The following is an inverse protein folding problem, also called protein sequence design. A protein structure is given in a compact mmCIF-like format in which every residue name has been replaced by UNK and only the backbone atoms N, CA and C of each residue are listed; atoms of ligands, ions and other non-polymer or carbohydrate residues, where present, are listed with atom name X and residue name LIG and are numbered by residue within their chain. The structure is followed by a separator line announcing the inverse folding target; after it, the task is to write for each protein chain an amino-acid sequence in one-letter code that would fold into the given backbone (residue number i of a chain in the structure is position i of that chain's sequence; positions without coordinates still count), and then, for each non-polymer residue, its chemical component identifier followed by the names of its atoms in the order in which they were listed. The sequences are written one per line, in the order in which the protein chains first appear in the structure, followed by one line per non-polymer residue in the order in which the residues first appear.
data_IF_126006765354
#
_entry.id   IF_126006765354
#
_cell.length_a   1.000
_cell.length_b   1.000
_cell.length_c   1.000
_cell.angle_alpha   90.00
_cell.angle_beta   90.00
_cell.angle_gamma   90.00
#
_symmetry.space_group_name_H-M   'P 1'
#
loop_
_entity.id
_entity.type
_entity.pdbx_description
1 polymer ?
#
# COMPACT_ATOMS: atom_id res chain seq x y z
N UNK A 1 34.41 9.03 11.97
CA UNK A 1 35.04 8.03 10.86
C UNK A 1 35.04 7.23 10.55
N UNK A 2 33.29 6.30 10.69
CA UNK A 2 33.25 5.02 10.05
C UNK A 2 31.69 5.38 9.53
N UNK A 3 31.80 6.05 8.33
CA UNK A 3 30.67 6.20 7.66
C UNK A 3 31.26 5.51 6.29
N UNK A 4 32.63 5.22 6.12
CA UNK A 4 32.72 4.49 4.52
C UNK A 4 33.29 3.47 4.69
N UNK A 5 33.08 2.61 5.54
CA UNK A 5 33.41 1.17 5.05
C UNK A 5 32.49 0.65 4.02
N UNK A 6 32.77 0.43 2.86
CA UNK A 6 32.02 -0.66 2.07
C UNK A 6 31.17 -1.50 2.53
N UNK A 7 29.72 -1.59 2.52
CA UNK A 7 28.69 -2.79 2.92
C UNK A 7 28.72 -3.81 2.06
N UNK A 8 28.74 -4.71 1.76
CA UNK A 8 27.64 -5.43 0.44
C UNK A 8 26.71 -6.54 0.86
N UNK A 9 26.02 -6.47 0.07
CA UNK A 9 24.38 -7.62 0.23
C UNK A 9 25.63 -9.44 -0.17
N UNK A 10 25.26 -9.69 0.95
CA UNK A 10 25.68 -11.10 1.13
C UNK A 10 25.07 -12.89 0.69
N UNK A 11 23.65 -12.40 0.72
CA UNK A 11 22.81 -13.07 0.90
C UNK A 11 21.32 -12.36 0.90
N UNK A 12 20.23 -13.42 0.29
CA UNK A 12 18.82 -12.65 -0.30
C UNK A 12 18.06 -14.20 -0.11
N UNK A 13 17.20 -13.94 0.93
CA UNK A 13 16.50 -15.11 1.33
C UNK A 13 15.18 -14.01 1.37
N UNK A 14 13.93 -15.08 0.99
CA UNK A 14 12.44 -15.32 1.15
C UNK A 14 11.46 -16.39 1.92
N UNK A 15 10.67 -15.81 2.43
CA UNK A 15 9.81 -16.41 3.08
C UNK A 15 8.78 -16.39 2.89
N UNK A 16 7.79 -17.67 3.05
CA UNK A 16 6.74 -17.33 2.42
C UNK A 16 5.76 -17.83 3.93
N UNK A 17 4.71 -16.59 3.25
CA UNK A 17 4.20 -16.75 5.07
C UNK A 17 2.53 -16.06 4.59
N UNK A 18 1.44 -17.39 5.11
CA UNK A 18 0.09 -17.67 4.94
C UNK A 18 -0.35 -16.10 6.32
N UNK A 19 -1.30 -15.21 5.47
CA UNK A 19 -1.74 -14.40 6.66
C UNK A 19 -3.57 -14.53 6.57
N UNK A 20 -3.93 -15.49 7.38
CA UNK A 20 -5.53 -15.47 7.35
C UNK A 20 -5.90 -14.27 8.28
N UNK A 21 -7.34 -13.95 7.77
CA UNK A 21 -8.09 -13.16 8.02
C UNK A 21 -8.85 -12.92 9.55
N UNK A 22 -8.89 -12.14 9.92
CA UNK A 22 -10.11 -11.67 11.80
C UNK A 22 -11.65 -11.89 10.82
N UNK A 23 -11.98 -11.51 9.70
CA UNK A 23 -12.93 -11.48 9.05
C UNK A 23 -13.40 -12.30 8.37
N UNK A 24 -12.48 -13.52 8.69
CA UNK A 24 -12.68 -14.83 7.54
C UNK A 24 -12.49 -14.74 5.55
N UNK A 25 -13.36 -13.35 5.06
CA UNK A 25 -13.01 -12.86 4.21
C UNK A 25 -13.30 -12.20 3.18
N UNK A 26 -12.39 -11.24 2.87
CA UNK A 26 -12.14 -10.00 2.27
C UNK A 26 -13.08 -10.06 1.11
N UNK A 27 -13.74 -9.32 0.51
CA UNK A 27 -14.94 -9.21 -0.93
C UNK A 27 -14.59 -7.59 -1.16
N UNK A 28 -14.61 -7.73 -2.89
CA UNK A 28 -13.96 -6.72 -3.46
C UNK A 28 -15.19 -6.95 -5.53
N UNK A 29 -14.57 -5.82 -5.86
CA UNK A 29 -15.50 -5.66 -7.29
C UNK A 29 -15.55 -7.52 -7.69
N UNK A 30 -16.54 -7.84 -8.82
CA UNK A 30 -16.61 -8.81 -9.76
C UNK A 30 -16.71 -10.42 -8.96
N UNK A 31 -17.25 -9.80 -7.74
CA UNK A 31 -17.03 -11.08 -7.16
C UNK A 31 -15.74 -11.85 -6.77
N UNK A 32 -14.59 -11.15 -6.56
CA UNK A 32 -13.61 -11.54 -6.02
C UNK A 32 -13.40 -11.36 -4.97
N UNK A 33 -12.33 -12.29 -4.12
CA UNK A 33 -12.08 -12.60 -2.46
C UNK A 33 -11.13 -13.39 -2.46
N UNK A 34 -10.74 -12.93 -1.00
CA UNK A 34 -9.50 -13.95 -0.06
C UNK A 34 -9.96 -14.03 1.28
N UNK A 35 -9.53 -14.97 1.68
CA UNK A 35 -9.75 -15.71 3.20
C UNK A 35 -8.21 -15.79 3.50
N UNK A 36 -7.36 -15.72 2.95
CA UNK A 36 -5.73 -16.23 3.07
C UNK A 36 -4.99 -15.26 2.54
N UNK A 37 -3.99 -14.46 2.67
CA UNK A 37 -2.86 -13.83 1.92
C UNK A 37 -1.77 -14.82 1.98
N UNK A 38 -1.01 -14.84 0.60
CA UNK A 38 0.32 -15.40 0.92
C UNK A 38 1.12 -14.30 0.71
N UNK A 39 1.62 -14.20 1.23
CA UNK A 39 2.82 -12.98 1.54
C UNK A 39 4.42 -13.45 1.68
N UNK A 40 5.47 -12.40 0.75
CA UNK A 40 6.79 -12.86 0.66
C UNK A 40 7.64 -12.03 1.51
N UNK A 41 7.99 -12.49 2.62
CA UNK A 41 9.32 -11.86 3.32
C UNK A 41 10.43 -11.77 2.91
N UNK A 42 11.22 -10.56 2.18
CA UNK A 42 12.39 -10.84 1.58
C UNK A 42 12.82 -10.53 2.93
N UNK A 43 14.59 -11.25 3.29
CA UNK A 43 15.84 -10.89 4.06
C UNK A 43 17.40 -10.57 3.58
N UNK A 44 17.82 -9.71 3.55
CA UNK A 44 18.53 -8.79 2.88
C UNK A 44 19.98 -9.13 4.07
N UNK A 45 20.87 -9.92 3.85
CA UNK A 45 22.21 -9.76 4.83
C UNK A 45 23.26 -8.85 4.45
N UNK A 46 24.18 -8.69 5.05
CA UNK A 46 25.25 -7.86 4.78
C UNK A 46 26.97 -8.27 5.57
N UNK A 47 27.62 -8.15 4.44
CA UNK A 47 28.85 -8.45 5.14
C UNK A 47 29.21 -7.58 6.51
N UNK A 48 28.68 -6.82 6.65
CA UNK A 48 28.90 -6.08 7.85
C UNK A 48 28.21 -6.98 9.20
N UNK A 49 27.31 -8.01 8.92
CA UNK A 49 26.26 -7.99 9.86
C UNK A 49 25.08 -7.41 9.82
N UNK A 50 24.99 -6.32 9.22
CA UNK A 50 23.12 -5.63 9.35
C UNK A 50 22.43 -6.77 8.28
N UNK A 51 21.24 -6.55 8.71
CA UNK A 51 20.18 -7.47 7.87
C UNK A 51 18.70 -6.58 8.21
N UNK A 52 18.26 -6.78 6.96
CA UNK A 52 16.97 -5.75 6.84
C UNK A 52 16.13 -6.52 5.57
N UNK A 53 15.10 -6.47 6.39
CA UNK A 53 13.60 -6.49 5.80
C UNK A 53 12.59 -6.34 5.47
N UNK A 54 12.02 -6.64 4.43
CA UNK A 54 10.47 -5.82 3.25
C UNK A 54 9.94 -7.30 3.38
N UNK A 55 8.53 -6.42 2.66
CA UNK A 55 7.08 -7.78 2.69
C UNK A 55 6.51 -6.78 1.31
N UNK A 56 6.16 -8.44 0.87
CA UNK A 56 5.10 -7.93 -0.92
C UNK A 56 4.25 -9.14 -0.37
N UNK A 57 2.74 -8.41 -0.93
CA UNK A 57 1.93 -9.43 -0.47
C UNK A 57 1.12 -9.12 -1.90
N UNK A 58 1.00 -9.34 -3.18
CA UNK A 58 0.08 -9.33 -3.77
C UNK A 58 -1.20 -9.65 -3.40
N UNK A 59 -2.41 -8.75 -4.12
CA UNK A 59 -3.89 -9.31 -3.88
C UNK A 59 -4.64 -10.50 -4.23
N UNK A 60 -3.70 -11.75 -4.84
CA UNK A 60 -3.94 -12.38 -5.55
C UNK A 60 -3.07 -12.13 -6.97
N UNK A 61 -3.75 -13.09 -8.18
CA UNK A 61 -3.13 -13.21 -9.44
C UNK A 61 -3.95 -11.98 -10.92
N UNK A 62 -5.13 -11.52 -9.79
CA UNK A 62 -6.38 -11.00 -10.57
C UNK A 62 -6.76 -9.93 -10.19
N UNK A 63 -5.76 -8.75 -9.34
CA UNK A 63 -5.93 -7.68 -8.89
C UNK A 63 -5.39 -6.68 -10.21
N UNK A 64 -3.85 -7.00 -9.94
CA UNK A 64 -2.64 -6.20 -10.37
C UNK A 64 -1.66 -7.03 -11.26
N UNK A 65 -0.74 -6.90 -12.17
CA UNK A 65 -0.19 -7.85 -12.98
C UNK A 65 1.42 -8.09 -12.15
N UNK A 66 0.88 -9.10 -10.62
CA UNK A 66 1.36 -9.55 -9.93
C UNK A 66 1.05 -10.44 -8.50
N UNK A 67 1.68 -11.48 -8.75
CA UNK A 67 1.26 -12.91 -7.83
C UNK A 67 2.17 -13.51 -7.15
N UNK A 68 1.92 -14.02 -5.75
CA UNK A 68 3.07 -14.01 -4.74
C UNK A 68 4.24 -14.99 -5.26
N UNK A 69 4.04 -16.33 -5.96
CA UNK A 69 4.91 -16.87 -6.69
C UNK A 69 5.94 -16.68 -7.71
N UNK A 70 5.05 -15.40 -8.70
CA UNK A 70 5.81 -14.80 -9.89
C UNK A 70 6.41 -14.03 -8.86
N UNK A 71 6.64 -13.72 -7.57
CA UNK A 71 7.43 -12.55 -6.68
C UNK A 71 8.81 -13.16 -6.79
N UNK A 72 8.23 -14.45 -6.15
CA UNK A 72 9.52 -15.74 -5.97
C UNK A 72 10.56 -15.54 -6.95
N UNK A 73 9.80 -16.34 -7.85
CA UNK A 73 10.45 -16.94 -8.85
C UNK A 73 11.28 -15.32 -9.60
N UNK A 74 10.75 -13.89 -9.20
CA UNK A 74 11.24 -12.90 -9.89
C UNK A 74 12.55 -12.42 -8.60
N UNK A 75 12.41 -13.30 -7.37
CA UNK A 75 13.80 -12.74 -6.81
C UNK A 75 14.92 -13.91 -6.88
N UNK A 76 14.79 -15.07 -7.60
CA UNK A 76 15.48 -15.90 -7.90
C UNK A 76 16.38 -15.52 -9.53
N UNK A 77 15.45 -14.81 -10.28
CA UNK A 77 15.80 -13.84 -11.44
C UNK A 77 16.91 -13.12 -10.76
N UNK A 78 16.40 -12.06 -9.96
CA UNK A 78 16.74 -10.87 -9.64
C UNK A 78 17.87 -10.70 -8.92
N UNK A 79 17.52 -11.48 -7.85
CA UNK A 79 18.93 -11.44 -6.82
C UNK A 79 20.36 -11.36 -7.02
N UNK A 80 20.71 -12.64 -7.89
CA UNK A 80 22.10 -12.87 -8.00
C UNK A 80 22.57 -11.68 -8.55
N UNK A 81 22.20 -10.81 -9.51
CA UNK A 81 22.60 -9.55 -9.89
C UNK A 81 23.02 -8.59 -8.64
N UNK A 82 22.88 -8.87 -7.22
CA UNK A 82 22.42 -8.09 -6.28
C UNK A 82 23.51 -7.91 -5.18
N UNK A 83 23.69 -9.50 -5.31
CA UNK A 83 25.36 -9.82 -4.63
C UNK A 83 26.50 -8.84 -4.69
N UNK A 84 26.81 -8.80 -3.60
CA UNK A 84 28.43 -7.22 -3.40
C UNK A 84 27.75 -5.86 -3.97
N UNK A 85 26.62 -6.14 -4.45
CA UNK A 85 26.32 -4.46 -4.08
C UNK A 85 26.25 -3.59 -3.02
N UNK A 86 26.61 -2.45 -2.59
CA UNK A 86 26.23 -1.85 -1.22
C UNK A 86 24.88 -1.66 -1.47
N UNK A 87 23.71 -1.91 -0.11
CA UNK A 87 22.44 -1.79 0.19
C UNK A 87 21.83 -0.20 -0.06
N UNK A 88 22.74 -0.10 0.78
CA UNK A 88 22.29 1.79 1.18
C UNK A 88 22.63 3.13 -0.31
N UNK A 89 23.01 2.24 -1.08
CA UNK A 89 23.01 2.78 -2.36
C UNK A 89 21.87 3.01 -3.29
N UNK A 90 20.67 3.19 -2.60
CA UNK A 90 18.97 2.98 -3.15
C UNK A 90 19.47 3.46 -4.45
N UNK A 91 19.68 4.37 -5.03
CA UNK A 91 19.48 4.78 -6.16
C UNK A 91 20.08 3.92 -7.51
N UNK A 92 21.58 3.70 -7.25
CA UNK A 92 22.08 2.97 -7.71
C UNK A 92 21.32 1.69 -7.66
N UNK A 93 21.20 0.91 -6.43
CA UNK A 93 20.61 -0.42 -6.41
C UNK A 93 19.31 -0.54 -7.70
N UNK A 94 18.58 0.59 -7.70
CA UNK A 94 17.00 0.28 -7.89
C UNK A 94 16.88 0.37 -9.41
N UNK A 95 18.61 1.49 -10.34
CA UNK A 95 19.01 1.29 -11.52
C UNK A 95 19.36 -0.44 -12.04
N UNK A 96 20.12 -0.70 -11.37
CA UNK A 96 20.69 -2.17 -11.53
C UNK A 96 19.50 -3.24 -11.03
N UNK A 97 18.40 -3.01 -10.77
CA UNK A 97 17.06 -3.66 -10.62
C UNK A 97 16.38 -3.61 -11.52
N UNK A 98 16.42 -2.11 -12.17
CA UNK A 98 15.50 -2.23 -13.29
C UNK A 98 16.54 -2.53 -15.01
N UNK A 99 17.56 -2.68 -14.63
CA UNK A 99 17.90 -2.94 -15.84
C UNK A 99 18.12 -4.57 -15.59
N UNK A 100 18.39 -5.59 -14.64
CA UNK A 100 18.44 -7.02 -14.72
C UNK A 100 17.17 -7.76 -15.00
N UNK A 101 15.80 -7.02 -14.89
CA UNK A 101 14.70 -7.43 -14.63
C UNK A 101 13.83 -6.58 -15.13
N UNK A 102 13.33 -5.91 -16.55
CA UNK A 102 12.32 -5.48 -16.86
C UNK A 102 11.07 -5.73 -16.03
N UNK A 103 10.21 -4.55 -15.69
CA UNK A 103 8.71 -4.68 -15.04
C UNK A 103 9.43 -5.16 -13.92
N UNK A 104 7.80 -6.09 -13.21
CA UNK A 104 7.81 -6.66 -11.97
C UNK A 104 8.59 -6.15 -10.67
N UNK A 105 7.72 -4.55 -11.13
CA UNK A 105 7.76 -3.51 -9.19
C UNK A 105 7.74 -4.39 -8.18
N UNK A 106 6.85 -5.86 -8.17
CA UNK A 106 6.77 -6.15 -6.71
C UNK A 106 7.83 -6.89 -6.48
N UNK A 107 8.61 -7.58 -7.42
CA UNK A 107 9.80 -7.86 -7.08
C UNK A 107 10.95 -7.21 -6.27
N UNK A 108 10.81 -6.14 -7.35
CA UNK A 108 11.71 -4.93 -6.34
C UNK A 108 11.58 -4.53 -5.52
N UNK A 109 9.93 -4.22 -5.03
CA UNK A 109 9.74 -3.77 -3.30
C UNK A 109 10.11 -4.07 -2.29
N UNK A 110 10.38 -5.59 -2.13
CA UNK A 110 10.85 -6.51 -1.07
C UNK A 110 12.07 -6.27 -0.74
N UNK A 111 12.82 -6.04 -1.74
CA UNK A 111 14.47 -5.62 -1.76
C UNK A 111 14.95 -4.48 -1.59
N UNK A 112 14.01 -3.47 -2.11
CA UNK A 112 14.33 -2.14 -2.01
C UNK A 112 13.77 -1.40 -0.39
N UNK A 113 12.67 -1.79 0.13
CA UNK A 113 12.25 -2.10 2.03
C UNK A 113 13.31 -2.32 2.34
N UNK A 114 13.71 -3.54 1.92
CA UNK A 114 15.02 -4.37 2.99
C UNK A 114 16.15 -3.43 2.93
N UNK A 115 16.13 -2.95 1.66
CA UNK A 115 17.53 -1.98 1.98
C UNK A 115 17.72 -0.70 2.26
N UNK A 116 16.50 -0.30 2.58
CA UNK A 116 16.49 1.13 3.00
C UNK A 116 15.92 1.07 5.13
N UNK A 117 15.33 -0.40 5.35
CA UNK A 117 15.85 -0.79 6.74
C UNK A 117 17.29 -1.15 6.78
N UNK A 118 18.18 -1.63 6.31
CA UNK A 118 19.42 -0.93 6.34
C UNK A 118 19.75 -0.04 6.58
N UNK A 119 19.52 0.97 5.19
CA UNK A 119 20.22 2.44 5.56
C UNK A 119 19.62 3.04 6.57
N UNK A 120 18.68 2.62 7.28
CA UNK A 120 18.29 3.01 8.34
C UNK A 120 19.00 3.00 9.67
N UNK A 121 19.30 1.43 9.63
CA UNK A 121 20.04 0.74 10.64
C UNK A 121 21.29 1.33 10.89
N UNK A 122 21.92 1.25 9.51
CA UNK A 122 23.41 2.12 9.65
C UNK A 122 23.37 3.33 9.75
N UNK A 123 22.97 4.65 9.71
CA UNK A 123 22.61 5.83 9.77
C UNK A 123 21.84 6.07 11.63
N UNK A 124 21.34 4.92 12.26
CA UNK A 124 20.98 5.03 13.53
C UNK A 124 19.84 5.65 13.56
N UNK A 125 19.33 5.86 12.23
CA UNK A 125 17.81 6.87 12.24
C UNK A 125 16.31 5.68 11.92
N UNK A 126 15.49 5.97 12.30
CA UNK A 126 13.91 5.81 11.74
C UNK A 126 14.16 6.43 10.09
N UNK A 127 13.04 5.01 9.63
CA UNK A 127 13.32 5.19 7.81
C UNK A 127 12.62 6.56 7.71
N UNK A 128 11.30 6.88 8.48
CA UNK A 128 10.42 8.40 8.50
C UNK A 128 11.51 9.64 7.80
N UNK A 129 12.63 9.16 9.25
CA UNK A 129 13.49 10.47 9.34
C UNK A 129 14.48 11.02 8.15
N UNK A 130 14.74 9.77 7.43
CA UNK A 130 15.53 9.37 6.40
C UNK A 130 15.09 9.75 4.98
N UNK A 131 13.31 9.50 4.62
CA UNK A 131 12.87 9.91 3.81
C UNK A 131 12.31 11.58 3.42
N UNK A 132 12.72 11.94 4.71
CA UNK A 132 12.33 13.45 4.40
C UNK A 132 12.28 13.82 5.93
N UNK A 133 11.36 13.14 6.84
CA UNK A 133 11.79 13.87 8.18
C UNK A 133 10.38 13.01 8.70
N UNK A 134 10.06 13.37 10.14
CA UNK A 134 8.42 12.95 10.54
C UNK A 134 7.58 14.26 10.50
N UNK A 135 5.97 13.91 10.58
CA UNK A 135 5.13 14.90 10.24
C UNK A 135 4.40 14.49 11.33
N UNK A 136 4.33 15.56 12.59
CA UNK A 136 3.32 15.09 13.39
C UNK A 136 3.76 13.97 14.26
N UNK A 137 2.71 13.30 15.29
CA UNK A 137 2.95 12.33 16.25
C UNK A 137 2.29 10.92 15.69
N UNK A 138 0.56 10.52 14.70
CA UNK A 138 0.25 9.98 14.75
C UNK A 138 0.01 10.56 13.08
N UNK A 139 -1.09 9.80 12.63
CA UNK A 139 -1.85 10.11 11.27
C UNK A 139 -3.22 9.39 11.35
N UNK A 140 -4.25 9.75 10.53
CA UNK A 140 -5.37 9.14 10.26
C UNK A 140 -5.18 7.84 9.65
N UNK A 141 -6.06 6.77 9.78
CA UNK A 141 -6.18 5.29 9.22
C UNK A 141 -7.52 5.52 8.77
N UNK A 142 -7.59 4.39 7.48
CA UNK A 142 -9.17 4.18 6.76
C UNK A 142 -9.25 2.41 7.09
N UNK A 143 -10.67 2.10 7.14
CA UNK A 143 -10.94 1.36 7.59
C UNK A 143 -11.73 0.63 6.16
N UNK A 144 -11.15 -0.42 5.73
CA UNK A 144 -12.12 -1.01 4.16
C UNK A 144 -13.27 -1.76 4.54
N UNK A 145 -14.36 -1.39 4.22
CA UNK A 145 -15.60 -2.24 4.28
C UNK A 145 -15.92 -3.12 3.38
N UNK A 146 -15.61 -4.51 3.66
CA UNK A 146 -15.78 -5.57 2.98
C UNK A 146 -17.08 -5.05 1.62
N UNK A 147 -17.50 -5.55 0.92
CA UNK A 147 -18.42 -6.34 -0.31
C UNK A 147 -19.40 -7.06 0.57
N UNK A 148 -20.70 -6.62 0.73
CA UNK A 148 -21.60 -7.15 1.62
C UNK A 148 -22.87 -6.31 1.07
N UNK A 149 -24.44 -7.02 1.93
CA UNK A 149 -25.35 -6.23 1.44
C UNK A 149 -25.40 -4.92 2.36
N UNK A 150 -26.15 -3.87 1.76
CA UNK A 150 -26.49 -2.51 2.18
C UNK A 150 -25.95 -2.22 3.70
N UNK A 151 -27.26 -2.90 3.88
CA UNK A 151 -27.27 -2.87 5.62
C UNK A 151 -26.28 -3.63 6.33
N UNK A 152 -25.68 -4.49 6.06
CA UNK A 152 -24.43 -5.08 6.58
C UNK A 152 -23.19 -4.20 6.78
N UNK A 153 -22.69 -3.48 5.57
CA UNK A 153 -21.94 -2.66 5.41
C UNK A 153 -22.36 -1.46 6.44
N UNK A 154 -23.39 -0.68 6.03
CA UNK A 154 -23.68 -0.08 7.09
C UNK A 154 -23.88 0.05 8.77
N UNK A 155 -23.88 -1.41 9.14
CA UNK A 155 -23.83 -1.62 10.65
C UNK A 155 -22.31 -2.06 10.76
N UNK A 156 -21.46 -2.07 10.14
CA UNK A 156 -20.20 -2.43 10.50
C UNK A 156 -19.27 -0.78 10.61
N UNK A 157 -20.20 0.06 9.91
CA UNK A 157 -19.09 1.81 10.41
C UNK A 157 -19.23 1.86 12.12
N UNK A 158 -20.84 1.44 12.49
CA UNK A 158 -20.78 1.83 14.18
C UNK A 158 -19.18 2.07 14.84
N UNK A 159 -19.17 -0.34 14.12
CA UNK A 159 -17.78 -1.00 15.34
C UNK A 159 -16.92 -0.32 14.71
N UNK A 160 -16.33 -0.12 13.74
CA UNK A 160 -15.24 0.97 13.32
C UNK A 160 -14.87 2.07 13.39
N UNK A 161 -15.97 2.74 14.23
CA UNK A 161 -16.27 4.05 14.76
C UNK A 161 -15.70 3.44 16.42
N UNK A 162 -16.39 2.82 16.85
CA UNK A 162 -16.01 2.41 18.39
C UNK A 162 -14.75 2.66 18.19
N UNK A 163 -14.07 1.91 17.33
CA UNK A 163 -12.23 1.41 17.46
C UNK A 163 -11.63 2.99 16.94
N UNK A 164 -11.88 3.81 17.06
CA UNK A 164 -11.77 5.50 16.42
C UNK A 164 -11.65 5.68 14.95
N UNK A 165 -11.87 4.74 14.60
CA UNK A 165 -11.79 4.81 12.63
C UNK A 165 -12.80 6.39 12.60
N UNK A 166 -12.41 6.99 11.81
CA UNK A 166 -13.62 8.45 10.72
C UNK A 166 -12.85 8.19 9.28
N UNK A 167 -12.23 7.91 8.88
CA UNK A 167 -11.96 6.92 7.11
C UNK A 167 -12.82 5.90 7.16
N UNK A 168 -13.36 5.55 5.63
CA UNK A 168 -13.92 4.32 5.38
C UNK A 168 -13.87 4.27 3.90
N UNK A 169 -13.17 2.91 3.53
CA UNK A 169 -13.13 2.76 1.90
C UNK A 169 -14.21 1.48 1.94
N UNK A 170 -15.51 1.89 1.22
CA UNK A 170 -16.49 1.42 0.72
C UNK A 170 -16.02 0.38 -0.50
N UNK A 171 -16.30 -0.92 -0.27
CA UNK A 171 -16.00 -2.01 -1.50
C UNK A 171 -17.20 -1.98 -2.45
N UNK A 172 -17.07 -1.41 -3.40
CA UNK A 172 -17.86 -1.33 -4.41
C UNK A 172 -17.59 -2.02 -5.78
N UNK A 173 -18.79 -1.64 -7.14
CA UNK A 173 -18.04 -2.32 -8.46
C UNK A 173 -18.46 -3.60 -8.75
N UNK A 174 -19.89 -3.43 -8.27
CA UNK A 174 -20.87 -4.81 -8.47
C UNK A 174 -21.73 -4.43 -9.40
N UNK A 175 -22.78 -4.69 -9.37
CA UNK A 175 -24.33 -4.40 -10.10
C UNK A 175 -24.24 -3.13 -8.94
N UNK A 176 -25.08 -1.75 -9.97
CA UNK A 176 -24.78 -0.13 -10.20
C UNK A 176 -26.00 -0.19 -8.96
N UNK A 177 -27.41 -0.99 -8.87
CA UNK A 177 -28.41 -0.42 -8.55
C UNK A 177 -27.65 -1.03 -6.56
N UNK A 178 -27.56 -2.23 -6.36
CA UNK A 178 -26.94 -2.57 -5.18
C UNK A 178 -25.67 -1.39 -4.54
N UNK A 179 -24.87 -1.25 -5.11
CA UNK A 179 -23.79 -0.43 -5.21
C UNK A 179 -23.99 1.08 -4.97
N UNK A 180 -25.34 1.68 -5.40
CA UNK A 180 -25.95 2.78 -5.05
C UNK A 180 -26.63 2.83 -3.86
N UNK A 181 -26.89 1.11 -3.64
CA UNK A 181 -28.17 1.31 -2.63
C UNK A 181 -27.23 1.10 -1.09
N UNK A 182 -25.68 0.59 -1.23
CA UNK A 182 -24.61 0.26 -0.60
C UNK A 182 -24.35 1.87 -0.09
N UNK A 183 -23.72 3.05 -0.74
CA UNK A 183 -23.32 3.86 -0.82
C UNK A 183 -24.33 4.92 -0.11
N UNK A 184 -25.75 4.55 -0.60
CA UNK A 184 -26.84 5.55 0.69
C UNK A 184 -26.75 5.05 2.31
N UNK A 185 -27.36 3.87 2.31
CA UNK A 185 -26.56 3.02 3.76
C UNK A 185 -25.64 3.24 4.32
N UNK A 186 -24.22 3.09 4.05
CA UNK A 186 -23.14 3.52 4.86
C UNK A 186 -22.88 5.26 5.05
N UNK A 187 -23.18 5.76 4.01
CA UNK A 187 -23.38 7.35 4.19
C UNK A 187 -24.30 7.82 5.11
N UNK A 188 -25.77 7.24 5.40
CA UNK A 188 -26.29 7.57 6.54
C UNK A 188 -26.20 7.10 8.05
N UNK A 189 -24.87 6.41 7.98
CA UNK A 189 -24.61 6.13 9.09
C UNK A 189 -23.39 7.28 9.69
N UNK A 190 -22.43 7.89 8.79
CA UNK A 190 -21.34 8.91 9.20
C UNK A 190 -22.05 9.83 9.83
N UNK A 191 -21.12 10.47 10.47
CA UNK A 191 -20.79 11.62 11.37
C UNK A 191 -19.90 12.50 10.48
N UNK A 192 -20.65 14.19 11.27
CA UNK A 192 -19.42 15.55 10.71
C UNK A 192 -18.28 14.68 10.86
N UNK A 193 -17.25 15.08 9.79
CA UNK A 193 -15.89 14.81 9.95
C UNK A 193 -15.37 13.47 9.45
N UNK A 194 -16.47 12.72 9.73
CA UNK A 194 -15.99 11.05 8.68
C UNK A 194 -15.89 11.57 7.04
N UNK A 195 -14.82 10.83 6.88
CA UNK A 195 -14.90 10.41 5.22
C UNK A 195 -15.22 8.97 4.54
N UNK A 196 -15.92 9.22 3.54
CA UNK A 196 -16.14 8.06 2.61
C UNK A 196 -15.75 7.85 1.30
N UNK A 197 -14.86 7.06 1.27
CA UNK A 197 -14.12 6.54 -0.43
C UNK A 197 -14.99 5.99 -0.84
N UNK A 198 -15.99 5.45 -2.14
CA UNK A 198 -16.24 4.23 -2.72
C UNK A 198 -15.43 3.76 -4.01
N UNK A 199 -14.96 2.49 -3.89
CA UNK A 199 -13.76 2.27 -4.25
C UNK A 199 -14.44 1.00 -5.08
N UNK A 200 -14.28 1.37 -6.49
CA UNK A 200 -15.06 0.25 -7.57
C UNK A 200 -13.92 -0.80 -7.72
N UNK A 201 -12.65 -0.62 -7.65
CA UNK A 201 -12.06 -1.48 -8.14
C UNK A 201 -11.78 -2.20 -9.23
N UNK A 202 -11.87 -0.97 -10.28
CA UNK A 202 -12.38 -1.14 -11.82
C UNK A 202 -13.48 -1.74 -12.47
N UNK A 203 -14.09 -2.04 -11.48
CA UNK A 203 -15.59 -3.22 -11.75
C UNK A 203 -16.61 -2.87 -12.70
N UNK A 204 -16.65 -1.60 -12.43
CA UNK A 204 -17.85 -1.01 -13.51
C UNK A 204 -17.14 -0.72 -14.67
N UNK A 205 -17.93 -0.86 -15.92
CA UNK A 205 -18.15 -0.05 -17.31
C UNK A 205 -18.44 1.30 -17.30
N UNK A 206 -18.04 2.04 -18.09
CA UNK A 206 -17.97 3.34 -17.76
C UNK A 206 -19.79 4.12 -18.23
N UNK A 207 -20.65 3.68 -18.40
CA UNK A 207 -21.91 4.09 -18.32
C UNK A 207 -22.47 3.85 -16.83
N UNK A 208 -21.95 2.60 -16.48
CA UNK A 208 -21.89 2.35 -14.96
C UNK A 208 -21.76 3.14 -14.00
N UNK A 209 -20.82 3.76 -14.19
CA UNK A 209 -20.35 4.23 -13.01
C UNK A 209 -20.36 5.01 -13.34
N UNK A 210 -20.64 6.21 -14.67
CA UNK A 210 -21.74 7.39 -14.63
C UNK A 210 -23.18 7.27 -14.26
N UNK A 211 -23.61 6.34 -13.79
CA UNK A 211 -25.31 6.12 -13.35
C UNK A 211 -24.80 6.17 -12.04
N UNK A 212 -24.08 5.15 -11.42
CA UNK A 212 -23.81 5.27 -10.06
C UNK A 212 -23.39 6.47 -9.43
N UNK A 213 -22.13 7.35 -10.25
CA UNK A 213 -22.00 8.93 -9.40
C UNK A 213 -22.97 9.82 -9.74
N UNK A 214 -23.65 9.86 -10.82
CA UNK A 214 -25.05 10.79 -10.89
C UNK A 214 -26.33 10.38 -10.20
N UNK A 215 -26.22 8.73 -9.61
CA UNK A 215 -27.67 8.62 -8.39
C UNK A 215 -26.69 9.32 -7.33
N UNK A 216 -25.59 8.95 -6.53
CA UNK A 216 -25.14 9.73 -5.47
C UNK A 216 -24.42 11.23 -5.64
N UNK A 217 -25.35 11.34 -6.67
CA UNK A 217 -24.51 13.00 -6.22
C UNK A 217 -24.64 13.88 -5.26
N UNK A 218 -25.92 13.57 -4.70
CA UNK A 218 -25.96 14.51 -3.58
C UNK A 218 -25.18 13.79 -1.74
N UNK A 219 -24.34 13.00 -2.52
CA UNK A 219 -23.94 12.50 -1.20
C UNK A 219 -22.39 12.51 -1.02
N UNK A 220 -21.75 13.30 0.15
CA UNK A 220 -20.27 12.92 0.63
C UNK A 220 -19.62 12.05 0.11
N UNK A 221 -18.94 11.57 -1.08
CA UNK A 221 -18.34 10.57 -1.18
C UNK A 221 -17.50 10.92 -2.17
N UNK A 222 -16.08 10.42 -2.16
CA UNK A 222 -15.03 10.19 -3.38
C UNK A 222 -15.47 9.08 -3.91
N UNK A 223 -15.45 9.48 -5.22
CA UNK A 223 -15.18 8.04 -6.23
C UNK A 223 -13.94 7.53 -6.69
N UNK A 224 -13.61 5.80 -6.25
CA UNK A 224 -12.39 5.73 -6.70
C UNK A 224 -12.15 4.56 -7.34
N UNK A 225 -11.51 4.37 -8.45
CA UNK A 225 -11.23 3.36 -9.58
C UNK A 225 -12.04 3.16 -10.30
N UNK A 226 -13.30 3.77 -10.87
CA UNK A 226 -14.56 2.91 -11.01
C UNK A 226 -14.66 2.27 -12.38
N UNK A 227 -13.43 1.86 -13.43
CA UNK A 227 -13.05 1.81 -14.62
C UNK A 227 -11.88 1.39 -14.66
N UNK A 228 -11.94 0.52 -15.67
CA UNK A 228 -10.41 -0.57 -15.81
C UNK A 228 -9.20 0.24 -16.53
N UNK A 229 -9.73 0.94 -17.35
CA UNK A 229 -8.71 1.93 -18.21
C UNK A 229 -8.57 3.19 -17.63
N UNK A 230 -7.80 3.75 -17.89
CA UNK A 230 -7.46 5.51 -17.54
C UNK A 230 -8.40 6.38 -18.19
N UNK A 231 -8.31 6.07 -19.57
CA UNK A 231 -10.03 6.56 -20.37
C UNK A 231 -10.77 6.93 -19.92
N UNK A 232 -11.46 5.09 -19.23
CA UNK A 232 -12.75 5.43 -19.42
C UNK A 232 -12.84 6.24 -17.92
N UNK A 233 -12.17 6.15 -16.81
CA UNK A 233 -12.03 7.13 -15.33
C UNK A 233 -12.43 8.30 -15.78
N UNK A 234 -11.18 9.00 -16.62
CA UNK A 234 -11.33 10.34 -16.92
C UNK A 234 -12.51 10.80 -17.58
N UNK A 235 -13.48 9.30 -18.68
CA UNK A 235 -14.77 10.18 -18.92
C UNK A 235 -15.66 10.41 -18.01
N UNK A 236 -15.17 8.91 -17.02
CA UNK A 236 -16.40 9.40 -15.55
C UNK A 236 -16.16 10.51 -14.75
N UNK A 237 -14.66 10.99 -14.51
CA UNK A 237 -14.47 12.32 -13.97
C UNK A 237 -15.03 13.74 -14.46
N UNK A 238 -14.98 13.51 -15.65
CA UNK A 238 -15.51 14.20 -16.78
C UNK A 238 -16.97 14.78 -16.17
N UNK A 239 -17.59 14.01 -15.84
CA UNK A 239 -19.39 13.51 -15.65
C UNK A 239 -19.82 13.49 -14.79
N UNK A 240 -18.98 13.70 -13.49
CA UNK A 240 -18.87 13.62 -11.74
C UNK A 240 -18.47 14.73 -11.35
N UNK A 241 -19.23 15.27 -10.37
CA UNK A 241 -18.74 16.76 -9.32
C UNK A 241 -18.01 16.31 -8.22
N UNK A 242 -18.37 14.77 -8.07
CA UNK A 242 -17.44 13.79 -6.97
C UNK A 242 -15.87 13.90 -7.06
N UNK A 243 -15.58 14.51 -5.86
CA UNK A 243 -13.92 14.10 -5.36
C UNK A 243 -13.45 12.71 -5.92
N UNK A 244 -12.65 12.76 -6.87
CA UNK A 244 -12.30 11.51 -7.62
C UNK A 244 -10.65 11.04 -6.99
N UNK A 245 -10.49 9.60 -7.13
CA UNK A 245 -9.52 9.06 -6.75
C UNK A 245 -8.98 7.82 -7.25
N UNK A 246 -7.95 7.96 -7.94
CA UNK A 246 -7.05 7.03 -8.78
C UNK A 246 -5.96 5.63 -8.19
N UNK A 247 -6.27 4.56 -8.49
CA UNK A 247 -5.66 3.67 -7.67
C UNK A 247 -4.51 3.04 -9.30
N UNK A 248 -6.07 1.66 -9.51
CA UNK A 248 -5.06 0.87 -10.37
C UNK A 248 -4.24 1.76 -11.08
N UNK A 249 -4.68 2.58 -11.92
CA UNK A 249 -4.20 2.78 -13.54
C UNK A 249 -2.89 4.13 -12.73
N UNK A 250 -2.68 3.98 -11.74
CA UNK A 250 -1.31 4.86 -11.21
C UNK A 250 -0.19 4.28 -10.58
N UNK A 251 0.25 3.47 -11.70
CA UNK A 251 1.71 2.32 -11.88
C UNK A 251 2.86 2.75 -11.87
N UNK A 252 3.25 4.29 -12.55
CA UNK A 252 4.43 4.74 -12.60
C UNK A 252 4.21 6.63 -12.68
N UNK A 253 5.31 7.10 -12.53
CA UNK A 253 5.44 8.20 -12.65
C UNK A 253 5.07 9.55 -13.98
N UNK A 254 5.09 8.71 -15.22
CA UNK A 254 4.40 9.37 -16.39
C UNK A 254 2.98 9.27 -16.16
N UNK A 255 2.38 8.15 -15.78
CA UNK A 255 0.30 8.88 -15.91
C UNK A 255 0.37 9.14 -14.63
N UNK A 256 1.06 9.56 -13.82
CA UNK A 256 0.54 10.31 -12.52
C UNK A 256 0.59 12.07 -13.24
N UNK A 257 2.12 11.86 -14.07
CA UNK A 257 2.19 13.71 -14.74
C UNK A 257 1.32 13.91 -15.67
N UNK A 258 0.80 12.58 -15.92
CA UNK A 258 -0.57 12.75 -17.37
C UNK A 258 -1.71 13.12 -16.53
N UNK A 259 -1.59 12.25 -15.57
CA UNK A 259 -3.10 12.32 -14.82
C UNK A 259 -3.83 13.49 -13.93
N UNK A 260 -2.48 14.66 -13.48
CA UNK A 260 -2.54 15.67 -13.13
C UNK A 260 -2.81 16.90 -14.28
N UNK A 261 -2.36 16.42 -15.55
CA UNK A 261 -2.27 17.79 -16.79
C UNK A 261 -3.46 17.40 -17.10
N UNK A 262 -4.72 16.26 -17.21
CA UNK A 262 -5.80 15.63 -18.05
C UNK A 262 -6.69 16.65 -16.04
N UNK A 263 -6.54 16.86 -15.11
CA UNK A 263 -7.24 16.52 -13.92
C UNK A 263 -8.56 15.48 -13.96
N UNK A 264 -7.55 14.69 -14.08
CA UNK A 264 -8.02 13.19 -13.79
C UNK A 264 -8.13 12.58 -12.24
N UNK A 265 -7.65 13.46 -11.31
CA UNK A 265 -8.00 13.32 -9.97
C UNK A 265 -7.76 13.87 -9.24
N UNK A 266 -8.20 13.98 -7.97
CA UNK A 266 -8.07 15.23 -6.46
C UNK A 266 -7.20 14.46 -5.61
N UNK A 267 -7.52 13.13 -5.50
CA UNK A 267 -6.77 12.29 -4.64
C UNK A 267 -6.12 11.03 -5.44
N UNK A 268 -4.96 10.33 -5.07
CA UNK A 268 -4.51 9.48 -5.77
C UNK A 268 -3.83 8.32 -4.77
N UNK A 269 -4.18 7.04 -5.00
CA UNK A 269 -3.70 5.99 -4.09
C UNK A 269 -2.32 5.54 -4.85
N UNK A 270 -1.06 5.64 -3.70
CA UNK A 270 0.09 5.07 -4.09
C UNK A 270 -0.05 4.24 -3.23
N UNK A 271 0.52 2.73 -3.86
CA UNK A 271 0.72 1.34 -3.17
C UNK A 271 2.77 1.02 -2.94
N UNK A 272 3.37 1.12 -2.59
CA UNK A 272 4.86 0.85 -1.59
C UNK A 272 5.27 -0.08 -3.69
N UNK A 273 4.63 -1.32 -3.14
CA UNK A 273 5.02 -2.32 -4.14
C UNK A 273 4.35 -2.47 -5.63
N UNK A 274 3.73 -1.18 -5.79
CA UNK A 274 3.39 -1.31 -7.49
C UNK A 274 3.80 -0.32 -7.70
N UNK A 275 4.75 0.61 -7.03
CA UNK A 275 5.54 1.30 -7.68
C UNK A 275 7.17 0.70 -8.08
N UNK A 276 7.18 -0.43 -6.89
CA UNK A 276 8.50 -0.88 -7.26
C UNK A 276 9.66 -0.74 -5.82
N UNK A 277 8.96 -0.15 -5.03
CA UNK A 277 9.63 0.25 -3.26
C UNK A 277 9.67 1.61 -2.87
N UNK A 278 10.00 1.86 -1.60
CA UNK A 278 10.19 3.08 -1.18
C UNK A 278 10.50 4.32 -1.53
N UNK A 279 12.07 3.62 -2.40
CA UNK A 279 12.97 4.71 -3.23
C UNK A 279 11.88 5.19 -4.37
N UNK A 280 10.89 4.29 -5.26
CA UNK A 280 10.10 5.04 -6.13
C UNK A 280 8.96 5.67 -5.92
N UNK A 281 8.23 5.31 -4.67
CA UNK A 281 6.91 5.60 -4.04
C UNK A 281 7.58 7.06 -3.57
N UNK A 282 8.50 7.31 -2.94
CA UNK A 282 8.99 8.25 -2.53
C UNK A 282 9.28 9.51 -3.32
N UNK A 283 9.31 9.09 -4.97
CA UNK A 283 9.84 10.54 -5.81
C UNK A 283 7.76 10.72 -6.48
N UNK A 284 7.23 9.38 -6.35
CA UNK A 284 5.87 10.27 -6.66
C UNK A 284 5.21 10.78 -5.69
N UNK A 285 5.04 10.30 -4.27
CA UNK A 285 4.89 11.41 -2.72
C UNK A 285 5.55 13.07 -3.12
N UNK A 286 6.84 13.31 -3.20
CA UNK A 286 7.46 14.17 -3.44
C UNK A 286 6.81 15.25 -4.73
N UNK A 287 6.65 14.38 -5.96
CA UNK A 287 5.95 15.42 -7.18
C UNK A 287 4.08 15.26 -6.59
N UNK A 288 3.76 14.63 -5.96
CA UNK A 288 2.42 14.91 -5.53
C UNK A 288 2.25 16.49 -4.03
N UNK A 289 3.02 16.29 -3.75
CA UNK A 289 3.20 17.52 -2.61
C UNK A 289 3.56 18.78 -3.34
N UNK A 290 4.65 18.52 -4.23
CA UNK A 290 5.09 19.80 -5.40
C UNK A 290 3.67 20.59 -6.50
N UNK A 291 2.83 19.40 -6.36
CA UNK A 291 1.57 19.63 -7.52
C UNK A 291 0.39 19.80 -6.77
N UNK A 292 0.60 19.85 -5.44
CA UNK A 292 -0.84 19.97 -4.80
C UNK A 292 -1.84 19.17 -4.48
N UNK A 293 -1.63 17.62 -4.50
CA UNK A 293 -2.05 16.20 -4.84
C UNK A 293 -2.29 15.20 -3.51
N UNK A 294 -3.47 15.46 -2.77
CA UNK A 294 -3.61 14.64 -1.58
C UNK A 294 -3.47 13.20 -2.14
N UNK A 295 -2.55 12.27 -1.40
CA UNK A 295 -2.41 11.12 -1.28
C UNK A 295 -2.83 9.86 -0.45
N UNK A 296 -3.48 8.90 -0.64
CA UNK A 296 -3.61 7.86 0.14
C UNK A 296 -2.52 7.09 -0.02
N UNK A 297 -1.46 6.20 0.97
CA UNK A 297 -0.64 5.73 1.15
C UNK A 297 -0.69 4.31 1.76
N UNK A 298 -0.37 3.28 0.92
CA UNK A 298 -0.79 2.03 1.34
C UNK A 298 0.75 1.08 0.55
N UNK A 299 -0.43 -0.05 0.57
CA UNK A 299 0.60 -0.77 -0.04
C UNK A 299 -0.85 -2.13 -1.14
N UNK A 300 -0.67 -3.25 -1.71
CA UNK A 300 -1.85 -3.93 -1.95
C UNK A 300 -2.41 -4.94 -0.86
N UNK A 301 -1.30 -5.44 -0.09
CA UNK A 301 -2.02 -6.24 1.20
C UNK A 301 -0.38 -6.29 1.74
N UNK A 302 -0.50 -6.96 3.59
CA UNK A 302 0.59 -7.23 4.00
C UNK A 302 0.28 -7.48 5.30
N UNK A 303 1.40 -7.72 5.87
CA UNK A 303 1.54 -7.99 7.60
C UNK A 303 1.93 -6.88 8.43
N UNK A 304 2.89 -7.11 9.26
CA UNK A 304 3.77 -6.45 9.65
C UNK A 304 4.56 -5.50 9.25
N UNK A 305 5.64 -6.13 8.59
CA UNK A 305 6.96 -5.69 8.11
C UNK A 305 6.41 -5.09 6.71
N UNK A 306 5.20 -4.94 5.90
CA UNK A 306 4.73 -4.09 5.39
C UNK A 306 4.00 -2.47 6.07
N UNK A 307 3.12 -3.08 7.02
CA UNK A 307 2.50 -1.97 7.76
C UNK A 307 3.79 -0.86 7.76
N UNK A 308 5.04 -1.21 8.52
CA UNK A 308 5.77 -0.29 9.03
C UNK A 308 6.51 -0.05 7.87
N UNK A 309 6.59 -0.18 6.95
CA UNK A 309 7.06 0.29 5.67
C UNK A 309 6.39 1.99 4.95
N UNK A 310 4.41 0.69 5.03
CA UNK A 310 3.37 2.17 5.08
C UNK A 310 3.82 3.47 6.54
N UNK A 311 3.72 2.97 7.04
CA UNK A 311 3.90 3.76 8.93
C UNK A 311 5.04 4.50 8.14
N UNK A 312 6.10 4.12 7.97
CA UNK A 312 7.52 5.58 7.45
C UNK A 312 7.13 6.07 6.71
N UNK A 313 6.20 6.11 5.91
CA UNK A 313 6.58 6.57 4.34
C UNK A 313 5.25 7.67 4.75
N UNK A 314 4.09 7.20 5.71
CA UNK A 314 2.97 8.21 5.75
C UNK A 314 3.86 9.24 6.95
N UNK A 315 4.41 9.20 7.74
CA UNK A 315 4.78 9.90 8.98
C UNK A 315 5.89 11.08 7.97
N UNK A 316 6.39 10.29 6.68
CA UNK A 316 7.50 10.94 5.87
C UNK A 316 6.61 12.26 5.45
N UNK A 317 5.45 12.65 5.02
CA UNK A 317 4.51 13.43 4.38
C UNK A 317 3.92 14.23 4.72
N UNK A 318 4.19 15.49 4.19
CA UNK A 318 2.90 16.39 5.11
C UNK A 318 1.71 16.38 5.07
N UNK A 319 0.87 16.57 6.32
CA UNK A 319 -0.35 16.39 6.94
C UNK A 319 -1.21 17.05 6.06
N UNK A 320 -1.17 17.72 5.24
CA UNK A 320 -2.49 18.58 4.70
C UNK A 320 -1.85 17.81 3.36
N UNK A 321 -1.21 17.02 2.45
CA UNK A 321 -0.87 15.85 1.54
C UNK A 321 -1.27 14.49 1.75
N UNK A 322 -1.27 14.18 2.79
CA UNK A 322 -1.93 12.78 3.24
C UNK A 322 -3.42 12.78 3.37
N UNK A 323 -4.04 11.99 2.62
CA UNK A 323 -4.94 12.00 2.68
C UNK A 323 -5.63 10.85 3.53
N UNK A 324 -5.21 9.86 3.45
CA UNK A 324 -5.33 8.76 4.46
C UNK A 324 -4.20 7.58 4.14
N UNK A 325 -4.20 6.21 5.17
CA UNK A 325 -3.37 5.25 5.21
C UNK A 325 -4.11 4.29 6.17
N UNK A 326 -3.36 3.20 5.93
CA UNK A 326 -3.67 1.68 6.40
C UNK A 326 -3.14 1.33 7.21
N UNK A 327 -3.46 0.21 8.07
CA UNK A 327 -3.37 -1.07 9.42
C UNK A 327 -2.76 -2.48 8.95
N UNK A 328 -2.46 -2.86 7.66
CA UNK A 328 -3.05 -4.31 6.82
C UNK A 328 -2.91 -5.23 8.04
N UNK A 329 -1.96 -5.04 9.08
CA UNK A 329 -1.29 -6.14 10.29
C UNK A 329 -2.91 -6.08 11.69
N UNK A 330 -3.66 -4.92 11.05
CA UNK A 330 -4.96 -5.28 11.74
C UNK A 330 -6.18 -6.32 11.40
N UNK A 331 -5.48 -6.54 10.20
CA UNK A 331 -6.74 -7.36 9.27
C UNK A 331 -6.06 -8.66 9.46
N UNK A 332 -5.01 -9.19 10.19
CA UNK A 332 -4.87 -10.59 9.94
C UNK A 332 -4.06 -11.09 11.03
N UNK A 333 -4.60 -12.63 11.34
CA UNK A 333 -4.45 -13.27 12.70
C UNK A 333 -2.91 -13.47 12.82
N UNK A 334 -1.83 -13.43 12.09
CA UNK A 334 -0.44 -13.63 12.38
C UNK A 334 0.10 -12.52 12.38
N UNK A 335 0.95 -12.20 13.43
CA UNK A 335 1.81 -11.39 13.64
C UNK A 335 3.16 -12.09 13.21
N UNK A 336 4.22 -11.20 12.28
CA UNK A 336 5.37 -11.33 11.91
C UNK A 336 6.56 -10.56 12.03
N UNK A 337 6.39 -9.72 13.18
CA UNK A 337 7.17 -9.12 13.78
C UNK A 337 7.43 -8.36 15.13
N UNK A 338 7.71 -7.86 16.29
CA UNK A 338 7.81 -7.52 17.06
C UNK A 338 7.93 -5.85 16.45
N UNK A 339 7.43 -4.86 17.74
CA UNK A 339 7.65 -3.86 17.05
C UNK A 339 7.06 -3.09 16.02
N UNK A 340 6.04 -4.12 15.24
CA UNK A 340 5.18 -3.52 14.23
C UNK A 340 4.44 -2.25 14.34
N UNK A 341 3.78 -1.30 14.02
CA UNK A 341 3.01 -0.38 14.01
C UNK A 341 1.74 -0.46 14.90
N UNK A 342 1.28 -0.20 15.91
CA UNK A 342 -0.24 -0.95 16.54
C UNK A 342 -1.08 0.89 15.93
N UNK A 343 -2.16 0.10 16.01
CA UNK A 343 -3.42 1.13 15.57
C UNK A 343 -3.64 1.21 17.14
N UNK A 344 -4.23 2.92 17.19
CA UNK A 344 -4.70 3.17 18.60
C UNK A 344 -5.66 4.35 18.34
N UNK A 345 -6.55 3.89 18.07
CA UNK A 345 -8.08 4.86 17.98
C UNK A 345 -8.12 5.24 16.89
N UNK A 346 -7.96 4.27 15.98
CA UNK A 346 -7.95 4.49 14.06
C UNK A 346 -7.38 5.39 13.83
N UNK A 347 -5.82 5.36 14.24
CA UNK A 347 -4.08 6.18 14.50
C UNK A 347 -3.26 5.13 14.42
N UNK A 348 -1.87 5.41 13.61
CA UNK A 348 -0.94 4.60 13.66
C UNK A 348 0.18 5.89 13.70
N UNK A 349 1.23 5.70 14.33
CA UNK A 349 2.59 5.83 14.25
C UNK A 349 3.58 5.23 13.81
N UNK A 350 4.52 5.42 13.06
CA UNK A 350 5.86 5.08 12.90
C UNK A 350 6.81 4.50 13.90
N UNK A 351 7.49 3.65 13.96
CA UNK A 351 8.61 3.16 14.83
C UNK A 351 9.53 4.66 15.05
N UNK A 352 9.85 4.38 16.24
CA UNK A 352 11.53 5.69 16.45
C UNK A 352 12.80 4.97 16.47
N UNK A 353 12.58 3.72 16.59
CA UNK A 353 13.86 2.57 16.26
C UNK A 353 14.60 3.27 14.81
N UNK A 354 15.42 2.99 14.87
CA UNK A 354 16.57 2.81 13.61
C UNK A 354 15.95 1.80 12.57
N UNK A 355 16.01 1.90 11.12
CA UNK A 355 15.22 1.12 10.46
C UNK A 355 13.77 1.32 9.93
N UNK A 356 13.38 0.06 10.16
CA UNK A 356 11.57 -0.21 10.22
C UNK A 356 11.03 -0.08 11.85
N UNK A 357 12.50 -0.28 12.46
CA UNK A 357 12.21 -0.92 14.31
C UNK A 357 11.40 -1.89 14.11
N UNK A 358 11.62 -2.93 13.39
CA UNK A 358 10.78 -4.22 13.43
C UNK A 358 12.19 -5.06 13.80
N UNK A 359 11.23 -6.23 14.21
CA UNK A 359 12.21 -7.57 14.26
C UNK A 359 11.52 -8.56 14.31
N UNK A 360 11.77 -9.34 12.47
CA UNK A 360 10.97 -10.21 12.49
C UNK A 360 10.78 -11.87 13.51
N UNK A 361 9.87 -12.41 13.57
CA UNK A 361 9.38 -13.43 14.49
C UNK A 361 9.99 -14.97 13.10
N UNK A 362 11.28 -15.19 13.89
CA UNK A 362 12.17 -16.08 12.74
C UNK A 362 11.23 -17.70 12.74
N UNK A 363 10.69 -17.59 14.04
CA UNK A 363 9.55 -19.37 14.21
C UNK A 363 8.35 -18.85 13.56
N UNK A 364 7.86 -17.75 12.88
CA UNK A 364 6.53 -17.63 12.29
C UNK A 364 6.95 -17.90 11.06
N UNK A 365 8.10 -17.21 10.47
CA UNK A 365 8.74 -17.48 9.13
C UNK A 365 9.18 -18.66 8.49
N UNK A 366 9.67 -19.56 9.96
CA UNK A 366 10.23 -20.52 9.28
C UNK A 366 11.18 -20.80 8.10
N UNK A 367 11.05 -21.79 7.54
CA UNK A 367 12.81 -21.88 6.16
C UNK A 367 12.67 -20.92 5.23
N UNK A 368 12.93 -20.60 5.02
CA UNK A 368 13.15 -19.89 3.53
C UNK A 368 13.00 -20.51 2.28
N UNK A 369 11.89 -20.14 1.35
CA UNK A 369 11.81 -20.85 0.41
C UNK A 369 12.34 -20.22 -1.38
N UNK A 370 13.46 -19.00 -1.24
CA UNK A 370 14.17 -18.73 -1.83
C UNK A 370 15.51 -18.49 -1.09
N UNK A 371 16.65 -18.75 -1.54
CA UNK A 371 18.35 -18.52 -1.25
C UNK A 371 19.24 -18.20 -1.69
N UNK A 372 19.93 -17.01 -1.77
CA UNK A 372 20.29 -16.46 -3.11
C UNK A 372 22.08 -16.06 -2.09
N UNK A 373 22.88 -16.68 -2.81
CA UNK A 373 24.26 -16.40 -1.77
C UNK A 373 24.79 -17.40 -1.11
#
# INVERSE_FOLDING_TARGET
MLLFQSMKITRILAYRVELPLHETTYKWSGGKSVTVFDSTIVRVETDAGLVGHGEVCPLGPFYLPAYADGVRAGLRELGPHLLGQDPRQLAKLNHRMDAALKGHPYVKSGIDIACWDILGQSAGMPVCELLGGRYGEDFHLYRAISQEAPEEMADKVAGYRAEGYRRFQLKVGGDPDTDIARIFAVAAKLQPGDRLVADANTGWVQHEAVRVAKAVREVDVYIEQPCLTYEECLAVRRQTAHPFVLDENIDDLGILLRAKADLAMDVVNLKISKLGGLTKIRQARDLCVSMGIAMTLEDSWGGDIATAAIAHLAHSTPTEFLFTSTDFNSYVTVSTAEGAPQRVKGRMSASRQPGLGITPKMDVLGEPVVVIG
#
